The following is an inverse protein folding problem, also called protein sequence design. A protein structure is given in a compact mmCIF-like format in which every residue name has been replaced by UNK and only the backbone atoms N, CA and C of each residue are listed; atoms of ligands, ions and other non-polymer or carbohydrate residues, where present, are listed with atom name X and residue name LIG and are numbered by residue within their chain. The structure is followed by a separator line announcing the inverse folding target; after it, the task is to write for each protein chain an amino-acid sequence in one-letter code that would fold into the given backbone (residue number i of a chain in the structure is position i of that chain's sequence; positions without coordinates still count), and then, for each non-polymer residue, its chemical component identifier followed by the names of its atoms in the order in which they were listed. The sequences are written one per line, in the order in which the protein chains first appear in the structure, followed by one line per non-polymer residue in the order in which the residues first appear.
data_IF_044644421603
#
_entry.id   IF_044644421603
#
_cell.length_a   1.000
_cell.length_b   1.000
_cell.length_c   1.000
_cell.angle_alpha   90.00
_cell.angle_beta   90.00
_cell.angle_gamma   90.00
#
_symmetry.space_group_name_H-M   'P 1'
#
loop_
_entity.id
_entity.type
_entity.pdbx_description
1 polymer ?
#
# COMPACT_ATOMS: atom_id res chain seq x y z
N UNK A 1 -2.83 -16.63 19.16
CA UNK A 1 -3.05 -15.54 19.52
C UNK A 1 -2.39 -14.74 18.53
N UNK A 2 -2.68 -13.91 16.97
CA UNK A 2 -1.99 -12.70 16.82
C UNK A 2 -1.59 -11.74 18.28
N UNK A 3 0.08 -11.60 17.87
CA UNK A 3 0.17 -10.19 18.82
C UNK A 3 -0.23 -9.36 19.03
N UNK A 4 -1.20 -8.77 19.42
CA UNK A 4 -2.40 -7.29 19.61
C UNK A 4 -1.77 -6.85 19.76
N UNK A 5 -1.18 -5.39 18.57
CA UNK A 5 0.02 -4.46 18.68
C UNK A 5 1.56 -4.65 18.40
N UNK A 6 1.39 -5.62 17.88
CA UNK A 6 2.15 -5.62 16.40
C UNK A 6 2.21 -5.11 15.38
N UNK A 7 3.15 -4.41 15.08
CA UNK A 7 3.11 -3.13 13.92
C UNK A 7 3.43 -3.92 12.37
N UNK A 8 2.69 -3.93 11.47
CA UNK A 8 2.96 -4.44 10.51
C UNK A 8 2.72 -3.70 9.17
N UNK A 9 3.95 -3.26 8.49
CA UNK A 9 3.90 -2.96 7.36
C UNK A 9 3.42 -3.16 6.13
N UNK A 10 2.78 -3.33 5.24
CA UNK A 10 2.38 -4.05 4.16
C UNK A 10 2.11 -2.98 2.79
N UNK A 11 3.24 -3.85 1.94
CA UNK A 11 3.77 -3.04 0.95
C UNK A 11 2.45 -2.96 -0.45
N UNK A 12 1.59 -1.86 -0.49
CA UNK A 12 0.79 -2.00 -1.01
C UNK A 12 0.91 -1.08 -2.51
N UNK A 13 0.82 -1.96 -4.23
CA UNK A 13 1.27 -2.11 -4.90
C UNK A 13 -0.25 -1.26 -6.09
N UNK A 14 -1.17 -0.82 -5.20
CA UNK A 14 -2.46 -0.38 -6.06
C UNK A 14 -3.40 -1.90 -6.64
N UNK A 15 -2.57 -2.73 -6.37
CA UNK A 15 -3.24 -4.27 -6.53
C UNK A 15 -4.23 -5.14 -5.54
N UNK A 16 -4.95 -6.07 -5.97
CA UNK A 16 -6.08 -6.66 -5.33
C UNK A 16 -5.18 -7.00 -4.31
N UNK A 17 -4.06 -8.34 -4.38
CA UNK A 17 -3.55 -8.93 -3.66
C UNK A 17 -3.51 -8.03 -2.23
N UNK A 18 -2.49 -6.75 -2.67
CA UNK A 18 -1.80 -6.26 -1.75
C UNK A 18 -2.88 -5.58 -0.76
N UNK A 19 -4.23 -5.56 -1.05
CA UNK A 19 -5.19 -4.89 -0.57
C UNK A 19 -5.98 -5.98 0.66
N UNK A 20 -6.33 -7.08 -0.48
CA UNK A 20 -6.55 -8.40 0.09
C UNK A 20 -6.31 -8.29 1.72
N UNK A 21 -4.88 -8.50 1.84
CA UNK A 21 -3.43 -9.00 2.67
C UNK A 21 -3.36 -7.61 3.96
N UNK A 22 -3.76 -6.89 3.24
CA UNK A 22 -3.74 -5.61 4.35
C UNK A 22 -4.97 -5.49 5.36
N UNK A 23 -6.02 -5.92 4.26
CA UNK A 23 -7.47 -5.81 5.15
C UNK A 23 -7.12 -7.49 6.08
N UNK A 24 -7.08 -8.46 5.83
CA UNK A 24 -6.98 -9.47 6.48
C UNK A 24 -5.87 -9.60 8.08
N UNK A 25 -4.96 -8.55 7.47
CA UNK A 25 -4.38 -8.28 9.01
C UNK A 25 -5.09 -7.24 10.25
N UNK A 26 -5.31 -6.61 8.96
CA UNK A 26 -6.72 -5.25 9.70
C UNK A 26 -7.82 -6.68 10.73
N UNK A 27 -8.09 -7.41 10.15
CA UNK A 27 -9.55 -8.01 10.93
C UNK A 27 -8.48 -9.22 11.99
N UNK A 28 -7.33 -9.19 11.45
CA UNK A 28 -6.37 -10.43 12.57
C UNK A 28 -6.40 -9.51 13.71
N UNK A 29 -6.26 -8.14 13.75
CA UNK A 29 -6.19 -7.34 14.95
C UNK A 29 -4.63 -6.45 15.24
N UNK A 30 -4.10 -6.64 13.97
CA UNK A 30 -3.00 -6.08 13.63
C UNK A 30 -2.80 -4.52 14.08
N UNK A 31 -2.02 -3.75 13.70
CA UNK A 31 -1.46 -2.43 13.97
C UNK A 31 -0.62 -2.55 11.99
N UNK A 32 -1.99 -2.17 11.02
CA UNK A 32 -1.27 -2.38 9.91
C UNK A 32 -0.95 -0.72 9.69
N UNK A 33 0.21 -0.34 8.33
CA UNK A 33 -0.23 0.98 7.72
C UNK A 33 0.27 -0.03 6.10
N UNK A 34 -0.09 1.35 5.22
CA UNK A 34 0.31 0.27 3.88
C UNK A 34 1.96 1.60 3.46
N UNK A 35 2.73 0.85 2.59
CA UNK A 35 4.07 1.19 1.71
C UNK A 35 3.93 1.11 0.27
N UNK A 36 3.85 2.48 -0.32
CA UNK A 36 4.12 2.67 -1.84
C UNK A 36 5.20 2.41 -1.67
N UNK A 37 5.39 1.95 -2.67
CA UNK A 37 7.48 2.35 -3.46
C UNK A 37 7.35 2.45 -4.52
N UNK A 38 7.73 3.52 -4.87
CA UNK A 38 8.05 3.82 -6.41
C UNK A 38 9.62 3.77 -6.81
N UNK A 39 9.79 2.03 -7.07
CA UNK A 39 11.32 1.66 -7.99
C UNK A 39 11.97 2.11 -9.66
N UNK A 40 11.13 2.57 -9.86
CA UNK A 40 11.52 2.97 -11.54
C UNK A 40 11.11 4.57 -11.81
N UNK A 41 12.07 5.10 -12.09
CA UNK A 41 11.62 6.32 -12.57
C UNK A 41 11.73 5.83 -14.48
N UNK A 42 11.87 5.36 -15.28
CA UNK A 42 11.98 4.58 -16.31
C UNK A 42 9.97 4.69 -17.09
N UNK A 43 8.93 4.42 -15.67
CA UNK A 43 7.50 4.35 -16.08
C UNK A 43 7.32 5.47 -16.06
N UNK A 44 7.46 6.77 -16.60
CA UNK A 44 7.30 8.11 -16.62
C UNK A 44 7.40 8.69 -17.98
N UNK A 45 6.80 7.80 -18.88
CA UNK A 45 6.67 8.12 -20.59
C UNK A 45 5.25 9.62 -20.61
N UNK A 46 5.68 10.65 -21.03
CA UNK A 46 5.07 11.60 -20.63
C UNK A 46 3.74 11.75 -20.71
N UNK A 47 2.97 10.44 -21.42
CA UNK A 47 1.64 10.40 -21.42
C UNK A 47 0.52 9.45 -20.31
N UNK A 48 1.11 8.63 -19.76
CA UNK A 48 0.73 7.65 -19.12
C UNK A 48 1.56 7.24 -17.69
N UNK A 49 1.90 7.91 -16.79
CA UNK A 49 2.32 7.32 -15.47
C UNK A 49 1.87 6.34 -14.57
N UNK A 50 2.43 4.98 -15.52
CA UNK A 50 1.23 4.34 -14.30
C UNK A 50 1.49 3.65 -13.14
N UNK A 51 2.86 4.38 -12.52
CA UNK A 51 3.29 4.71 -10.75
C UNK A 51 1.78 5.22 -9.90
N UNK A 52 1.25 6.84 -11.12
CA UNK A 52 0.57 7.50 -10.32
C UNK A 52 -0.88 6.82 -10.42
N UNK A 53 -1.10 6.05 -11.59
CA UNK A 53 -2.63 5.22 -11.25
C UNK A 53 -2.53 4.31 -9.91
N UNK A 54 -1.48 3.22 -9.60
CA UNK A 54 -0.95 2.65 -8.62
C UNK A 54 -1.12 2.80 -7.44
N UNK A 55 -0.27 4.20 -7.31
CA UNK A 55 -0.20 5.40 -6.31
C UNK A 55 -1.90 5.63 -5.48
N UNK A 56 -2.99 6.08 -6.65
CA UNK A 56 -4.35 6.62 -6.30
C UNK A 56 -5.03 5.41 -6.01
N UNK A 57 -4.82 3.67 -6.50
CA UNK A 57 -5.46 3.21 -6.13
C UNK A 57 -4.96 2.64 -4.59
N UNK A 58 -3.61 2.52 -4.35
CA UNK A 58 -3.29 2.06 -3.59
C UNK A 58 -3.46 3.40 -2.41
N UNK A 59 -4.24 4.87 -2.27
CA UNK A 59 -4.49 5.53 -1.51
C UNK A 59 -6.26 5.40 -1.29
N UNK A 60 -6.45 5.06 -2.41
CA UNK A 60 -8.16 4.55 -2.09
C UNK A 60 -8.30 3.24 -0.86
N UNK A 61 -7.75 2.39 -1.39
CA UNK A 61 -7.27 0.95 -0.83
C UNK A 61 -7.11 1.63 1.29
N UNK A 62 -6.08 2.62 1.02
CA UNK A 62 -5.65 3.04 2.85
C UNK A 62 -6.95 3.38 2.99
N UNK A 63 -7.66 4.73 2.55
CA UNK A 63 -8.33 5.55 2.87
C UNK A 63 -9.79 4.11 3.17
N UNK A 64 -10.16 3.48 2.28
CA UNK A 64 -11.40 2.12 2.52
C UNK A 64 -10.94 1.06 3.77
N UNK A 65 -9.61 1.16 4.00
CA UNK A 65 -9.44 0.22 5.11
C UNK A 65 -8.71 0.98 6.58
N UNK A 66 -9.10 2.42 6.40
CA UNK A 66 -8.54 3.36 7.36
C UNK A 66 -7.27 2.70 8.21
N UNK A 67 -6.37 3.24 6.99
CA UNK A 67 -5.00 2.69 7.80
C UNK A 67 -4.19 3.66 7.03
N UNK A 68 -2.81 4.06 7.51
CA UNK A 68 -1.65 5.26 6.88
C UNK A 68 -1.47 4.50 5.81
N UNK A 69 -1.04 5.58 4.51
CA UNK A 69 -0.18 5.30 3.82
C UNK A 69 1.45 5.78 3.50
N UNK A 70 2.13 5.16 3.69
CA UNK A 70 3.57 6.02 3.27
C UNK A 70 3.94 5.98 1.92
N UNK A 71 4.83 6.87 1.66
CA UNK A 71 5.30 6.76 0.04
C UNK A 71 6.62 6.81 -0.26
N UNK A 72 7.54 5.92 -0.23
CA UNK A 72 9.01 5.66 -0.31
C UNK A 72 9.60 5.68 -1.87
N UNK A 73 10.63 6.36 -2.59
CA UNK A 73 11.17 6.49 -3.35
C UNK A 73 12.56 5.76 -3.41
N UNK A 74 12.75 4.59 -4.07
CA UNK A 74 14.01 4.07 -3.80
C UNK A 74 14.57 3.81 -5.33
N UNK A 75 14.21 4.58 -6.11
CA UNK A 75 14.93 4.51 -7.26
C UNK A 75 16.12 5.69 -7.40
#
# INVERSE_FOLDING_TARGET
MAERGRRVIVGLSGGVDSAVAALRLKEAGYRVQGLFMKNWEEDDDADYCAAAEDLADARQVAERLDIELLTVNFS
#
